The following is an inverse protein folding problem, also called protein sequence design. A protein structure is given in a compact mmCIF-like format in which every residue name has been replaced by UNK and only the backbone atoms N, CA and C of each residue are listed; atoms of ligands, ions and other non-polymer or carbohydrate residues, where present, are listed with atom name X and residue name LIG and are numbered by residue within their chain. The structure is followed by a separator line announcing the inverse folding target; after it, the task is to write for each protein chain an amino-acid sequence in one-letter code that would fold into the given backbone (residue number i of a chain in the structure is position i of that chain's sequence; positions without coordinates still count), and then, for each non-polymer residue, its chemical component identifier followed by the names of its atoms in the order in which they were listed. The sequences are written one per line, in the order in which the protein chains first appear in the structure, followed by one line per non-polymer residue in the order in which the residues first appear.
data_IF_274185635556
#
_entry.id   IF_274185635556
#
_cell.length_a   1.000
_cell.length_b   1.000
_cell.length_c   1.000
_cell.angle_alpha   90.00
_cell.angle_beta   90.00
_cell.angle_gamma   90.00
#
_symmetry.space_group_name_H-M   'P 1'
#
loop_
_entity.id
_entity.type
_entity.pdbx_description
1 polymer ?
#
# COMPACT_ATOMS: atom_id res chain seq x y z
N UNK A 1 -19.01 30.15 6.31
CA UNK A 1 -17.96 30.48 6.92
C UNK A 1 -16.77 29.53 5.12
N UNK A 2 -16.11 30.49 4.83
CA UNK A 2 -15.00 29.02 4.04
C UNK A 2 -14.38 28.66 4.59
N UNK A 3 -14.67 27.36 4.78
CA UNK A 3 -13.56 26.03 5.00
C UNK A 3 -12.10 26.30 4.71
N UNK A 4 -11.58 26.83 5.90
CA UNK A 4 -10.35 26.59 6.09
C UNK A 4 -9.36 25.37 5.88
N UNK A 5 -8.48 25.44 4.65
CA UNK A 5 -8.01 24.51 4.02
C UNK A 5 -6.95 23.96 5.21
N UNK A 6 -7.73 23.39 5.63
CA UNK A 6 -7.07 22.59 7.23
C UNK A 6 -6.86 21.39 6.81
N UNK A 7 -5.47 20.99 6.60
CA UNK A 7 -5.05 19.22 6.91
C UNK A 7 -5.66 18.40 7.84
N UNK A 8 -5.41 18.86 9.05
CA UNK A 8 -5.91 18.17 9.97
C UNK A 8 -7.64 17.98 9.67
N UNK A 9 -8.32 18.80 9.82
CA UNK A 9 -9.98 18.74 9.88
C UNK A 9 -10.12 17.80 8.63
N UNK A 10 -9.96 17.77 7.55
CA UNK A 10 -9.94 17.21 6.72
C UNK A 10 -9.43 15.63 6.64
N UNK A 11 -7.92 15.23 7.46
CA UNK A 11 -7.81 14.36 8.03
C UNK A 11 -8.72 13.30 9.01
N UNK A 12 -8.99 14.50 9.79
CA UNK A 12 -10.18 13.70 10.79
C UNK A 12 -11.34 13.54 10.26
N UNK A 13 -12.25 14.15 9.24
CA UNK A 13 -13.24 13.76 8.81
C UNK A 13 -13.15 12.38 7.63
N UNK A 14 -12.18 12.19 7.50
CA UNK A 14 -11.90 10.79 6.62
C UNK A 14 -11.77 9.81 7.43
N UNK A 15 -11.14 10.02 8.77
CA UNK A 15 -11.08 8.64 9.85
C UNK A 15 -12.14 8.32 10.28
N UNK A 16 -13.15 9.38 10.70
CA UNK A 16 -14.51 9.10 11.40
C UNK A 16 -15.59 8.23 10.05
N UNK A 17 -14.99 8.30 9.11
CA UNK A 17 -15.75 7.35 7.87
C UNK A 17 -14.86 5.75 7.71
N UNK A 18 -15.17 4.87 8.62
CA UNK A 18 -14.65 3.43 8.39
C UNK A 18 -14.62 2.92 7.01
N UNK A 19 -13.34 2.25 6.56
CA UNK A 19 -12.79 1.97 5.15
C UNK A 19 -11.89 0.92 5.41
N UNK A 20 -12.08 0.10 6.07
CA UNK A 20 -11.44 -1.27 5.97
C UNK A 20 -11.34 -1.78 4.65
N UNK A 21 -10.17 -2.14 4.56
CA UNK A 21 -10.21 -2.69 2.69
C UNK A 21 -10.89 -3.74 2.30
N UNK A 22 -11.28 -4.98 3.50
CA UNK A 22 -12.01 -5.96 3.15
C UNK A 22 -13.58 -5.79 2.73
N UNK A 23 -13.72 -4.17 2.90
CA UNK A 23 -15.41 -3.82 2.96
C UNK A 23 -15.32 -2.83 1.66
N UNK A 24 -16.66 -2.80 1.39
CA UNK A 24 -16.31 -1.29 0.16
C UNK A 24 -16.16 0.07 0.72
N UNK A 25 -15.58 1.09 0.04
CA UNK A 25 -14.80 2.18 0.76
C UNK A 25 -15.71 3.35 -0.27
N UNK A 26 -17.00 3.20 -0.57
CA UNK A 26 -17.92 4.18 -1.17
C UNK A 26 -18.24 5.56 -0.02
N UNK A 27 -18.23 5.55 0.92
CA UNK A 27 -18.68 6.32 1.82
C UNK A 27 -17.55 7.37 1.76
N UNK A 28 -16.24 7.03 2.25
CA UNK A 28 -15.09 7.59 2.14
C UNK A 28 -14.55 7.91 0.73
N UNK A 29 -14.95 7.49 -0.19
CA UNK A 29 -15.05 8.13 -1.41
C UNK A 29 -15.76 8.86 -1.98
N UNK A 30 -17.27 8.83 -1.80
CA UNK A 30 -18.14 10.16 -1.62
C UNK A 30 -17.39 11.35 -0.84
N UNK A 31 -17.01 11.01 0.17
CA UNK A 31 -16.34 12.41 1.45
C UNK A 31 -15.21 13.14 0.51
N UNK A 32 -14.63 12.15 -0.18
CA UNK A 32 -13.26 13.14 -0.99
C UNK A 32 -13.86 13.37 -2.16
N UNK A 33 -14.11 12.66 -2.71
CA UNK A 33 -15.15 13.66 -4.43
C UNK A 33 -15.95 14.73 -4.00
N UNK A 34 -16.40 14.78 -2.65
CA UNK A 34 -17.60 16.19 -2.18
C UNK A 34 -16.38 17.46 -2.24
N UNK A 35 -15.50 16.95 -1.07
CA UNK A 35 -14.50 17.91 -0.80
C UNK A 35 -13.57 18.30 -2.22
N UNK A 36 -13.67 17.41 -2.75
CA UNK A 36 -12.71 18.04 -4.16
C UNK A 36 -13.35 18.86 -5.34
N UNK A 37 -14.87 18.50 -5.76
CA UNK A 37 -15.37 19.54 -6.49
C UNK A 37 -15.61 20.46 -5.82
N UNK A 38 -16.21 21.04 -4.64
CA UNK A 38 -16.64 22.04 -3.53
C UNK A 38 -15.09 23.04 -3.60
N UNK A 39 -13.92 22.58 -3.82
CA UNK A 39 -12.42 23.26 -4.15
C UNK A 39 -11.66 23.44 -5.26
N UNK A 40 -13.11 23.58 -6.59
CA UNK A 40 -12.54 23.19 -7.80
C UNK A 40 -11.63 22.37 -8.57
N UNK A 41 -11.81 21.06 -8.41
CA UNK A 41 -11.18 19.74 -8.63
C UNK A 41 -12.38 19.49 -9.64
N UNK A 42 -11.90 19.19 -11.45
CA UNK A 42 -13.07 17.96 -12.22
C UNK A 42 -12.28 16.88 -11.50
N UNK A 43 -13.48 16.28 -11.23
CA UNK A 43 -13.36 14.50 -10.49
C UNK A 43 -13.87 13.61 -11.48
N UNK A 44 -13.26 12.42 -11.34
CA UNK A 44 -13.70 11.16 -12.09
C UNK A 44 -13.61 10.01 -11.15
N UNK A 45 -15.09 9.56 -10.98
CA UNK A 45 -15.49 8.32 -10.41
C UNK A 45 -15.06 6.42 -10.95
N UNK A 46 -14.34 6.27 -10.42
CA UNK A 46 -13.78 5.16 -10.87
C UNK A 46 -14.09 3.47 -10.03
N UNK A 47 -15.16 2.71 -10.75
CA UNK A 47 -15.53 1.72 -10.14
C UNK A 47 -15.19 0.60 -10.30
N UNK A 48 -14.73 -0.59 -9.69
CA UNK A 48 -14.59 -1.94 -9.78
C UNK A 48 -15.61 -2.84 -8.72
N UNK A 49 -15.50 -4.25 -8.49
CA UNK A 49 -15.81 -5.32 -7.81
C UNK A 49 -14.62 -6.09 -7.68
N UNK A 50 -14.19 -6.01 -6.36
CA UNK A 50 -13.18 -6.96 -6.09
C UNK A 50 -13.79 -8.79 -6.00
N UNK A 51 -13.13 -9.40 -5.88
CA UNK A 51 -12.83 -10.98 -5.83
C UNK A 51 -13.99 -11.38 -4.67
N UNK A 52 -14.60 -11.02 -3.70
CA UNK A 52 -15.74 -10.79 -3.32
C UNK A 52 -16.83 -10.58 -3.41
N UNK A 53 -16.92 -9.60 -4.67
CA UNK A 53 -18.37 -8.92 -5.02
C UNK A 53 -18.13 -7.78 -4.50
N UNK A 54 -16.96 -7.15 -3.34
CA UNK A 54 -17.42 -5.74 -3.04
C UNK A 54 -17.31 -4.43 -4.09
N UNK A 55 -17.79 -3.57 -3.87
CA UNK A 55 -17.73 -2.30 -4.62
C UNK A 55 -16.58 -1.48 -3.95
N UNK A 56 -15.59 -1.33 -4.79
CA UNK A 56 -14.13 -0.57 -4.76
C UNK A 56 -14.31 0.61 -5.37
N UNK A 57 -14.09 1.84 -4.95
CA UNK A 57 -14.31 3.04 -5.80
C UNK A 57 -12.72 3.69 -5.53
N UNK A 58 -12.15 4.89 -6.64
CA UNK A 58 -11.28 5.28 -6.50
C UNK A 58 -11.10 6.69 -7.30
N UNK A 59 -11.49 7.84 -6.82
CA UNK A 59 -11.28 9.22 -7.41
C UNK A 59 -10.55 9.64 -7.60
N UNK A 60 -10.00 10.16 -8.80
CA UNK A 60 -9.25 11.20 -9.20
C UNK A 60 -9.82 12.48 -9.43
N UNK A 61 -9.08 13.70 -8.80
CA UNK A 61 -9.25 14.82 -8.79
C UNK A 61 -8.18 15.52 -9.58
N UNK A 62 -8.38 16.10 -10.86
CA UNK A 62 -7.56 17.14 -11.78
C UNK A 62 -7.82 18.28 -11.25
N UNK A 63 -6.72 19.53 -10.90
CA UNK A 63 -6.93 20.99 -10.99
C UNK A 63 -5.74 21.44 -12.51
N UNK A 64 -6.54 22.31 -13.15
CA UNK A 64 -5.71 22.80 -14.26
C UNK A 64 -5.31 21.97 -15.25
N UNK A 65 -5.25 22.58 -16.21
CA UNK A 65 -5.37 21.56 -17.52
C UNK A 65 -3.25 21.46 -18.08
N UNK A 66 -3.52 21.02 -19.01
CA UNK A 66 -2.06 20.21 -19.59
C UNK A 66 -1.70 19.02 -19.19
N UNK A 67 -0.43 18.20 -19.93
CA UNK A 67 0.05 17.70 -19.41
C UNK A 67 1.64 17.76 -18.71
N UNK A 68 2.52 16.67 -18.18
CA UNK A 68 3.65 17.17 -17.39
C UNK A 68 4.10 18.00 -16.10
N UNK A 69 2.09 18.14 -15.87
CA UNK A 69 2.95 18.61 -14.64
C UNK A 69 2.72 17.60 -12.82
N UNK A 70 2.45 17.65 -11.66
CA UNK A 70 2.35 16.81 -10.39
C UNK A 70 1.00 15.81 -10.42
N UNK A 71 1.70 14.69 -10.38
CA UNK A 71 0.32 13.69 -9.23
C UNK A 71 0.93 13.56 -8.09
N UNK A 72 -0.27 13.20 -7.43
CA UNK A 72 -0.02 12.51 -5.95
C UNK A 72 -0.93 11.32 -5.99
N UNK A 73 -0.62 10.73 -5.29
CA UNK A 73 -1.25 9.25 -5.04
C UNK A 73 -1.25 8.62 -3.84
N UNK A 74 -2.42 8.51 -3.13
CA UNK A 74 -2.64 7.73 -2.13
C UNK A 74 -3.72 6.68 -1.91
N UNK A 75 -3.93 5.90 -0.65
CA UNK A 75 -5.06 5.09 -0.66
C UNK A 75 -5.81 5.68 0.52
N UNK A 76 -7.04 5.34 0.43
CA UNK A 76 -8.45 5.98 1.36
C UNK A 76 -8.71 4.13 2.41
N UNK A 77 -8.47 3.50 1.86
CA UNK A 77 -8.55 1.96 2.54
C UNK A 77 -7.81 1.73 3.73
N UNK A 78 -7.46 1.17 4.78
CA UNK A 78 -6.93 1.00 5.77
C UNK A 78 -6.99 -0.41 6.56
N UNK A 79 -5.94 -0.96 7.30
CA UNK A 79 -6.26 -2.21 7.86
C UNK A 79 -7.35 -2.14 9.06
N UNK A 80 -7.71 -3.39 9.61
CA UNK A 80 -8.84 -3.44 10.79
C UNK A 80 -8.22 -2.73 11.93
N UNK A 81 -9.24 -2.03 12.67
CA UNK A 81 -8.36 -1.15 13.68
C UNK A 81 -8.18 -1.63 14.77
N UNK A 82 -8.74 -2.97 15.26
CA UNK A 82 -8.96 -3.32 16.53
C UNK A 82 -9.61 -2.78 17.46
N UNK A 83 -11.01 -2.57 17.44
CA UNK A 83 -11.94 -1.49 18.02
C UNK A 83 -11.75 -2.26 19.70
N UNK A 84 -11.47 -3.41 19.64
CA UNK A 84 -12.01 -3.56 21.47
C UNK A 84 -10.53 -3.53 22.13
N UNK A 85 -9.54 -2.46 21.58
CA UNK A 85 -8.31 -1.82 22.25
C UNK A 85 -8.70 -0.13 22.26
N UNK A 86 -8.86 0.30 21.53
CA UNK A 86 -9.31 1.67 21.30
C UNK A 86 -10.13 1.98 20.23
N UNK A 87 -11.04 3.83 20.22
CA UNK A 87 -11.41 3.88 19.05
C UNK A 87 -10.88 4.39 17.75
N UNK A 88 -10.60 3.31 17.08
CA UNK A 88 -9.97 3.58 15.71
C UNK A 88 -10.40 4.58 14.69
N UNK A 89 -11.87 4.80 14.65
CA UNK A 89 -12.60 5.46 13.20
C UNK A 89 -13.36 6.74 14.25
N UNK A 90 -12.22 7.19 15.04
CA UNK A 90 -12.18 8.80 15.39
C UNK A 90 -11.14 9.83 15.44
N UNK A 91 -11.01 10.83 14.99
CA UNK A 91 -10.41 11.48 14.71
C UNK A 91 -10.10 12.06 15.70
N UNK A 92 -9.32 12.07 16.45
CA UNK A 92 -8.67 12.84 17.79
C UNK A 92 -7.60 13.36 17.99
N UNK A 93 -7.57 15.33 17.79
CA UNK A 93 -6.12 15.92 18.04
C UNK A 93 -6.46 16.11 19.99
N UNK A 94 -4.47 15.15 20.45
CA UNK A 94 -4.37 15.51 21.44
C UNK A 94 -2.86 15.96 21.84
N UNK A 95 -2.90 17.16 22.49
CA UNK A 95 -1.32 17.49 22.01
C UNK A 95 -0.83 18.02 20.41
N UNK A 96 0.19 17.99 20.07
CA UNK A 96 0.74 17.93 18.71
C UNK A 96 0.23 16.59 17.71
N UNK A 97 -0.52 15.90 18.12
CA UNK A 97 -1.08 15.01 17.27
C UNK A 97 -2.58 14.35 16.68
N UNK A 98 -2.31 14.08 15.37
CA UNK A 98 -3.85 13.47 15.43
C UNK A 98 -3.58 11.64 15.44
N UNK A 99 -4.83 11.04 16.58
CA UNK A 99 -4.79 10.02 16.48
C UNK A 99 -6.24 9.66 15.71
N UNK A 100 -6.18 7.97 15.16
CA UNK A 100 -7.14 7.47 14.81
C UNK A 100 -6.18 6.73 13.34
N UNK A 101 -7.27 5.30 13.28
CA UNK A 101 -6.82 4.81 12.31
C UNK A 101 -6.90 5.48 10.86
N UNK A 102 -5.76 5.06 9.69
CA UNK A 102 -5.46 5.88 8.39
C UNK A 102 -4.62 7.25 8.85
N UNK A 103 -4.93 7.58 10.00
CA UNK A 103 -3.70 9.33 10.61
C UNK A 103 -2.51 8.99 9.62
N UNK A 104 -1.58 8.20 9.73
CA UNK A 104 -0.35 7.76 9.75
C UNK A 104 -0.43 7.25 7.96
N UNK A 105 -1.39 6.13 7.78
CA UNK A 105 -1.55 5.14 6.63
C UNK A 105 -2.79 5.00 6.47
N UNK A 106 -2.93 5.98 4.96
CA UNK A 106 -2.45 7.25 4.62
C UNK A 106 -3.28 8.24 4.28
N UNK A 107 -4.54 8.47 5.16
CA UNK A 107 -5.59 9.10 4.91
C UNK A 107 -4.81 10.88 5.35
N UNK A 108 -4.12 11.15 6.21
CA UNK A 108 -3.29 12.19 6.30
C UNK A 108 -2.67 12.43 5.86
N UNK A 109 -1.65 11.88 4.73
CA UNK A 109 -0.79 12.09 3.64
C UNK A 109 -1.92 12.84 2.63
N UNK A 110 -2.49 11.80 2.36
CA UNK A 110 -3.84 11.84 1.24
C UNK A 110 -4.57 13.42 1.30
N UNK A 111 -5.34 13.84 3.00
CA UNK A 111 -5.54 15.08 3.12
C UNK A 111 -4.51 16.35 2.67
N UNK A 112 -2.93 16.21 2.72
CA UNK A 112 -1.69 16.83 3.08
C UNK A 112 -1.91 17.19 1.61
N UNK A 113 -2.22 16.16 0.59
CA UNK A 113 -1.94 16.52 -0.86
C UNK A 113 -3.13 17.15 -1.53
N UNK A 114 -4.10 16.75 -1.28
CA UNK A 114 -5.54 17.60 -1.43
C UNK A 114 -5.73 19.21 -0.85
N UNK A 115 -5.13 19.18 -0.35
CA UNK A 115 -5.23 20.75 0.77
C UNK A 115 -4.14 21.64 -0.15
N UNK A 116 -2.76 20.98 -0.68
CA UNK A 116 -1.56 21.86 -1.19
C UNK A 116 -2.03 21.69 -2.99
N UNK A 117 -2.69 21.08 -3.21
CA UNK A 117 -3.38 21.22 -4.76
C UNK A 117 -4.74 22.29 -4.71
N UNK A 118 -5.37 22.17 -3.51
CA UNK A 118 -6.63 23.08 -3.36
C UNK A 118 -6.16 24.92 -2.80
N UNK A 119 -4.81 25.08 -2.39
CA UNK A 119 -4.50 25.89 -1.71
C UNK A 119 -3.68 27.10 -3.48
N UNK A 120 -3.88 26.07 -4.56
CA UNK A 120 -3.19 26.90 -5.63
C UNK A 120 -4.22 27.15 -6.59
N UNK A 121 -3.93 28.77 -6.99
CA UNK A 121 -5.21 29.26 -8.25
C UNK A 121 -4.99 28.41 -9.67
N UNK A 122 -5.95 27.88 -10.15
CA UNK A 122 -5.72 27.16 -11.46
C UNK A 122 -5.83 27.99 -12.13
N UNK A 123 -6.15 29.24 -12.73
CA UNK A 123 -5.72 30.28 -13.53
C UNK A 123 -4.30 29.98 -13.84
N UNK A 124 -3.53 30.41 -12.74
CA UNK A 124 -1.73 30.41 -12.88
C UNK A 124 -0.98 28.81 -13.43
N UNK A 125 -1.84 27.71 -13.04
CA UNK A 125 -1.48 26.55 -13.65
C UNK A 125 -1.33 26.29 -15.22
N UNK A 126 0.04 26.14 -15.50
CA UNK A 126 0.56 25.94 -17.11
C UNK A 126 0.08 24.42 -17.61
N UNK A 127 0.14 23.53 -16.41
CA UNK A 127 0.22 21.87 -16.18
C UNK A 127 -0.21 21.70 -15.27
N UNK A 128 -1.59 20.82 -15.54
CA UNK A 128 -2.51 19.93 -14.34
C UNK A 128 -2.37 19.51 -13.14
N UNK A 129 -2.27 19.33 -12.70
CA UNK A 129 -2.26 18.64 -10.83
C UNK A 129 -3.05 17.57 -10.90
N UNK A 130 -2.81 16.51 -10.48
CA UNK A 130 -3.70 15.04 -10.68
C UNK A 130 -3.62 14.64 -9.06
N UNK A 131 -4.66 14.57 -8.31
CA UNK A 131 -4.79 13.84 -6.80
C UNK A 131 -5.80 12.77 -7.31
N UNK A 132 -5.15 11.18 -6.74
CA UNK A 132 -6.01 9.89 -7.31
C UNK A 132 -5.69 9.32 -5.40
N UNK A 133 -7.26 8.93 -5.35
CA UNK A 133 -7.25 8.40 -3.96
C UNK A 133 -8.09 6.88 -4.22
N UNK A 134 -6.99 5.95 -4.25
CA UNK A 134 -7.32 4.93 -4.41
C UNK A 134 -8.00 3.84 -3.49
N UNK A 135 -8.36 2.59 -3.50
CA UNK A 135 -8.75 1.35 -2.79
C UNK A 135 -7.72 0.05 -3.07
N UNK A 136 -7.97 -0.66 -1.88
CA UNK A 136 -7.08 -1.92 -1.96
C UNK A 136 -5.82 -1.94 -2.24
N UNK A 137 -5.11 -0.81 -1.24
CA UNK A 137 -3.46 -0.78 -1.02
C UNK A 137 -2.91 -2.13 -0.50
N UNK A 138 -3.92 -1.61 0.88
CA UNK A 138 -3.46 -2.96 1.87
C UNK A 138 -3.92 -4.42 1.48
N UNK A 139 -4.02 -4.45 0.35
CA UNK A 139 -4.65 -5.72 -0.14
C UNK A 139 -4.05 -6.29 -1.30
N UNK A 140 -2.44 -5.50 -1.84
CA UNK A 140 -2.11 -5.69 -3.05
C UNK A 140 -2.10 -4.61 -4.51
N UNK A 141 -2.93 -3.36 -4.28
CA UNK A 141 -2.54 -2.46 -4.71
C UNK A 141 -3.76 -2.41 -6.46
N UNK A 142 -4.99 -3.13 -6.31
CA UNK A 142 -5.84 -3.68 -7.22
C UNK A 142 -5.87 -1.71 -7.70
N UNK A 143 -6.70 -0.86 -6.60
CA UNK A 143 -7.33 0.14 -6.75
C UNK A 143 -6.15 1.03 -7.63
N UNK A 144 -5.18 1.17 -7.46
CA UNK A 144 -4.15 1.94 -8.24
C UNK A 144 -3.92 1.31 -9.54
N UNK A 145 -3.86 0.00 -9.67
CA UNK A 145 -3.50 -0.92 -11.00
C UNK A 145 -5.24 0.00 -11.92
N UNK A 146 -5.93 -0.54 -11.52
CA UNK A 146 -6.99 -0.01 -11.75
C UNK A 146 -7.48 1.23 -12.57
N UNK A 147 -6.66 2.75 -11.55
CA UNK A 147 -6.67 4.15 -11.89
C UNK A 147 -5.71 3.99 -12.57
N UNK A 148 -4.53 3.70 -12.73
CA UNK A 148 -3.34 3.51 -13.61
C UNK A 148 -3.89 3.16 -15.18
N UNK A 149 -4.91 1.97 -15.27
CA UNK A 149 -5.17 1.44 -16.77
C UNK A 149 -6.24 2.24 -17.19
N UNK A 150 -7.39 2.89 -16.28
CA UNK A 150 -8.95 3.23 -16.98
C UNK A 150 -8.76 4.83 -16.60
N UNK A 151 -8.15 5.95 -15.83
CA UNK A 151 -8.74 6.85 -15.75
C UNK A 151 -8.22 7.66 -16.71
N UNK A 152 -9.27 8.13 -17.41
CA UNK A 152 -9.05 9.55 -18.53
C UNK A 152 -7.99 10.31 -18.29
N UNK A 153 -8.95 11.04 -16.63
CA UNK A 153 -8.79 12.64 -16.60
C UNK A 153 -7.06 12.37 -16.34
N UNK A 154 -6.45 11.16 -15.63
CA UNK A 154 -4.87 11.31 -15.39
C UNK A 154 -4.05 11.11 -17.11
N UNK A 155 -4.95 10.72 -17.72
CA UNK A 155 -4.24 9.73 -19.31
C UNK A 155 -4.12 11.30 -19.83
N UNK A 156 -5.35 11.92 -19.83
CA UNK A 156 -5.51 13.21 -20.67
C UNK A 156 -4.50 14.78 -20.08
N UNK A 157 -4.20 14.25 -18.84
CA UNK A 157 -3.43 15.05 -17.92
C UNK A 157 -2.00 14.91 -17.59
N UNK A 158 -1.42 13.59 -17.94
CA UNK A 158 -0.28 12.49 -17.44
C UNK A 158 0.61 13.63 -16.73
N UNK A 159 0.87 13.48 -15.56
CA UNK A 159 1.83 13.83 -15.01
C UNK A 159 3.35 13.49 -15.17
N UNK A 160 4.52 14.11 -15.10
CA UNK A 160 5.49 14.20 -15.40
C UNK A 160 6.17 13.47 -14.00
N UNK A 161 5.99 13.90 -13.34
CA UNK A 161 6.75 13.69 -11.63
C UNK A 161 4.97 12.97 -10.90
N UNK A 162 5.59 11.49 -10.31
CA UNK A 162 4.37 11.12 -9.41
C UNK A 162 5.12 11.37 -7.50
N UNK A 163 3.97 11.54 -6.73
CA UNK A 163 4.34 11.53 -5.04
C UNK A 163 3.53 9.83 -4.64
N UNK A 164 3.86 9.18 -4.36
CA UNK A 164 2.99 8.34 -3.37
C UNK A 164 3.70 8.28 -1.63
N UNK A 165 2.58 9.51 -1.59
CA UNK A 165 2.25 10.09 -0.10
C UNK A 165 2.45 9.00 1.45
N UNK A 166 2.97 7.78 1.03
CA UNK A 166 3.46 6.82 2.07
C UNK A 166 4.19 7.67 3.33
N UNK A 167 3.68 7.50 4.56
CA UNK A 167 4.79 7.36 5.74
C UNK A 167 6.53 7.33 5.57
N UNK A 168 7.07 8.40 5.06
CA UNK A 168 8.43 8.14 4.85
C UNK A 168 9.36 9.47 6.14
N UNK A 169 8.80 10.08 6.79
CA UNK A 169 9.10 10.94 7.76
C UNK A 169 9.60 12.04 6.81
N UNK A 170 9.16 12.24 5.79
CA UNK A 170 9.10 13.63 4.86
C UNK A 170 10.85 13.14 4.01
N UNK A 171 10.99 12.11 3.93
CA UNK A 171 12.56 11.61 3.60
C UNK A 171 12.01 10.67 2.26
N UNK A 172 12.37 11.36 1.06
CA UNK A 172 12.57 10.92 -0.21
C UNK A 172 12.82 9.47 -0.24
N UNK A 173 11.42 8.25 -0.48
CA UNK A 173 11.95 6.84 -0.63
C UNK A 173 12.05 6.67 -2.20
N UNK A 174 13.37 6.29 -3.10
CA UNK A 174 13.37 5.98 -4.41
C UNK A 174 13.09 3.99 -4.31
N UNK A 175 13.95 3.47 -3.46
CA UNK A 175 12.95 2.08 -4.06
C UNK A 175 12.50 1.63 -2.86
N UNK A 176 11.52 0.58 -2.60
CA UNK A 176 11.09 -0.15 -1.61
C UNK A 176 10.98 -1.94 -1.81
N UNK A 177 11.03 -2.57 -0.92
CA UNK A 177 10.22 -4.14 -1.63
C UNK A 177 9.21 -4.52 -1.70
N UNK A 178 8.97 -5.57 -2.49
CA UNK A 178 7.17 -5.97 -3.04
C UNK A 178 7.04 -6.84 -1.80
N UNK A 179 5.97 -8.12 -2.28
CA UNK A 179 5.81 -9.12 -1.39
C UNK A 179 5.39 -9.90 -2.19
N UNK A 180 5.32 -11.48 -2.13
CA UNK A 180 5.11 -13.21 -2.16
C UNK A 180 4.61 -13.24 -0.95
N UNK A 181 3.77 -14.29 -1.73
CA UNK A 181 2.93 -14.79 -1.08
C UNK A 181 2.51 -16.06 -2.03
N UNK A 182 2.93 -17.25 -1.49
CA UNK A 182 2.43 -18.67 -2.20
C UNK A 182 1.58 -19.75 -1.06
N UNK A 183 0.09 -20.11 -0.99
CA UNK A 183 -0.58 -21.04 -0.51
C UNK A 183 -0.56 -22.09 -1.15
N UNK A 184 -0.27 -23.25 0.35
CA UNK A 184 0.08 -24.03 -0.40
C UNK A 184 -1.12 -25.09 0.13
N UNK A 185 -2.14 -25.90 0.14
CA UNK A 185 -2.71 -26.60 0.66
C UNK A 185 -2.85 -28.22 0.20
N UNK A 186 -2.99 -29.18 1.42
CA UNK A 186 -2.81 -29.99 1.56
C UNK A 186 -4.23 -31.00 1.81
N UNK A 187 -4.72 -31.48 1.02
CA UNK A 187 -6.08 -32.26 1.47
C UNK A 187 -5.95 -33.23 1.94
N UNK A 188 -6.52 -33.94 2.78
CA UNK A 188 -6.60 -35.28 3.68
C UNK A 188 -8.40 -36.12 3.57
N UNK A 189 -8.75 -36.84 4.82
CA UNK A 189 -9.57 -36.79 4.53
C UNK A 189 -10.39 -36.99 6.07
N UNK A 190 -11.26 -36.28 6.46
CA UNK A 190 -12.11 -36.55 7.99
C UNK A 190 -12.21 -37.86 8.45
N UNK A 191 -11.44 -38.26 9.44
CA UNK A 191 -12.43 -39.46 10.29
C UNK A 191 -12.12 -38.77 11.88
N UNK A 192 -13.16 -40.25 12.54
CA UNK A 192 -12.27 -39.67 14.06
C UNK A 192 -10.91 -41.31 13.84
N UNK A 193 -9.95 -40.52 15.00
CA UNK A 193 -8.80 -41.03 15.05
C UNK A 193 -9.22 -42.48 15.44
N UNK A 194 -10.13 -43.09 16.03
CA UNK A 194 -10.30 -44.19 16.33
C UNK A 194 -10.91 -44.89 15.33
N UNK A 195 -11.27 -44.41 14.44
CA UNK A 195 -11.41 -45.64 13.38
C UNK A 195 -10.49 -45.67 12.27
N UNK A 196 -9.20 -45.05 12.45
CA UNK A 196 -7.89 -45.67 11.33
C UNK A 196 -8.58 -45.27 9.78
N UNK A 197 -9.61 -44.26 9.42
CA UNK A 197 -10.40 -44.82 7.72
C UNK A 197 -9.67 -43.08 7.78
N UNK A 198 -9.33 -42.26 8.48
CA UNK A 198 -8.94 -41.17 7.92
C UNK A 198 -7.33 -40.86 7.02
N UNK A 199 -7.53 -39.81 6.97
CA UNK A 199 -5.85 -39.32 6.33
C UNK A 199 -5.69 -37.71 6.75
N UNK A 200 -4.54 -38.04 7.56
CA UNK A 200 -4.33 -36.40 8.14
C UNK A 200 -3.35 -35.67 6.93
N UNK A 201 -4.37 -34.14 6.44
CA UNK A 201 -3.38 -33.47 5.60
C UNK A 201 -2.18 -32.66 6.55
N UNK A 202 -2.04 -32.58 8.00
CA UNK A 202 -1.22 -32.55 8.76
C UNK A 202 0.08 -33.31 8.34
N UNK A 203 -0.36 -34.54 8.24
CA UNK A 203 1.23 -35.73 8.21
C UNK A 203 1.44 -35.41 6.74
N UNK A 204 0.62 -35.40 5.62
CA UNK A 204 0.52 -35.44 4.19
C UNK A 204 1.51 -34.24 4.15
N UNK A 205 1.51 -32.67 4.52
CA UNK A 205 2.15 -31.29 4.07
C UNK A 205 3.24 -31.29 5.32
N UNK A 206 3.67 -32.25 6.20
CA UNK A 206 5.04 -32.04 6.87
C UNK A 206 6.37 -32.22 5.90
N UNK A 207 6.27 -33.20 4.71
CA UNK A 207 7.46 -33.09 4.47
C UNK A 207 8.00 -31.91 3.48
N UNK A 208 7.25 -30.98 2.66
CA UNK A 208 7.01 -30.14 2.25
C UNK A 208 7.36 -28.81 3.44
N UNK A 209 7.29 -28.55 4.63
CA UNK A 209 7.28 -28.45 5.99
C UNK A 209 8.65 -27.83 6.09
N UNK A 210 9.03 -29.25 6.03
CA UNK A 210 10.83 -29.61 5.56
C UNK A 210 11.51 -29.17 5.55
N UNK A 211 11.17 -29.23 3.81
CA UNK A 211 12.15 -28.86 2.76
C UNK A 211 11.85 -27.30 3.25
N UNK A 212 10.61 -26.57 3.30
CA UNK A 212 10.49 -24.99 3.00
C UNK A 212 11.74 -24.49 4.57
N UNK A 213 11.48 -25.25 5.75
CA UNK A 213 12.68 -24.99 6.65
C UNK A 213 13.94 -25.02 6.38
N UNK A 214 14.58 -26.04 5.35
CA UNK A 214 16.24 -25.86 4.42
C UNK A 214 16.22 -24.70 3.82
N UNK A 215 14.95 -24.18 2.75
CA UNK A 215 15.35 -23.26 2.16
C UNK A 215 15.31 -21.75 2.87
N UNK A 216 14.50 -21.73 3.57
CA UNK A 216 14.12 -21.21 5.04
C UNK A 216 15.93 -20.06 4.99
N UNK A 217 16.86 -21.46 5.48
CA UNK A 217 18.05 -21.20 6.11
C UNK A 217 18.93 -20.65 4.56
N UNK A 218 18.62 -21.39 3.69
CA UNK A 218 19.72 -21.24 2.50
C UNK A 218 19.35 -19.81 2.17
N UNK A 219 18.31 -19.28 1.51
CA UNK A 219 17.81 -18.10 1.04
C UNK A 219 18.12 -17.26 1.80
N UNK A 220 18.19 -17.08 3.23
CA UNK A 220 18.94 -15.83 4.04
C UNK A 220 20.81 -15.22 3.39
N UNK A 221 21.34 -16.21 2.90
CA UNK A 221 23.06 -16.59 2.30
C UNK A 221 22.88 -16.76 0.72
N UNK A 222 22.02 -16.80 0.15
CA UNK A 222 21.54 -17.01 -1.20
C UNK A 222 21.85 -15.44 -2.02
N UNK A 223 23.41 -15.35 -2.58
CA UNK A 223 22.98 -13.80 -3.49
C UNK A 223 22.02 -13.76 -4.55
N UNK A 224 21.50 -14.29 -5.17
CA UNK A 224 19.97 -14.49 -5.73
C UNK A 224 18.85 -13.89 -5.32
N UNK A 225 18.91 -14.23 -4.29
CA UNK A 225 17.97 -13.42 -3.31
C UNK A 225 17.77 -12.18 -2.23
N UNK A 226 18.83 -11.76 -2.47
CA UNK A 226 19.64 -10.57 -1.46
C UNK A 226 19.43 -9.04 -2.57
N UNK A 227 18.79 -8.44 -1.81
CA UNK A 227 18.84 -6.41 -2.54
C UNK A 227 20.08 -6.31 -1.50
N UNK A 228 21.15 -5.68 -1.62
CA UNK A 228 22.22 -4.88 -0.64
C UNK A 228 21.93 -3.29 -0.67
N UNK A 229 21.14 -2.77 -1.51
CA UNK A 229 20.65 -1.67 -1.45
C UNK A 229 19.37 -1.76 0.00
N UNK A 230 19.25 -2.73 0.62
CA UNK A 230 18.51 -2.58 1.39
C UNK A 230 18.85 -2.88 3.04
N UNK A 231 18.35 -2.49 4.05
CA UNK A 231 18.57 -2.89 5.81
C UNK A 231 16.98 -3.40 6.15
N UNK A 232 16.96 -4.71 5.90
CA UNK A 232 18.23 -5.63 6.18
C UNK A 232 17.97 -6.04 4.17
N UNK A 233 19.15 -6.56 3.73
CA UNK A 233 19.30 -7.05 2.46
C UNK A 233 18.21 -8.37 2.22
N UNK A 234 18.09 -8.71 3.26
CA UNK A 234 17.56 -10.51 3.43
C UNK A 234 15.92 -10.14 2.82
N UNK A 235 15.25 -11.29 2.11
CA UNK A 235 13.96 -11.39 1.41
C UNK A 235 13.15 -11.06 2.65
N UNK A 236 12.94 -11.85 3.76
CA UNK A 236 12.22 -11.60 5.28
C UNK A 236 11.48 -12.74 5.23
N UNK A 237 12.03 -14.30 4.19
CA UNK A 237 11.10 -15.13 4.36
C UNK A 237 10.32 -15.98 5.43
N UNK A 238 9.32 -16.29 5.79
CA UNK A 238 8.60 -16.81 7.15
C UNK A 238 7.44 -17.47 5.86
N UNK A 239 6.55 -18.47 6.83
CA UNK A 239 5.94 -19.55 6.83
C UNK A 239 4.79 -19.21 8.29
N UNK A 240 3.37 -19.40 7.53
CA UNK A 240 2.12 -19.43 8.77
C UNK A 240 1.66 -20.90 8.32
N UNK A 241 1.01 -21.53 9.31
CA UNK A 241 0.39 -22.52 9.32
C UNK A 241 -0.64 -22.56 9.90
N UNK A 242 -2.03 -23.37 9.09
CA UNK A 242 -3.18 -23.43 9.50
C UNK A 242 -3.61 -24.95 9.13
N UNK A 243 -4.62 -25.35 10.31
CA UNK A 243 -5.32 -27.25 9.80
C UNK A 243 -6.85 -26.20 10.29
N UNK A 244 -7.15 -25.23 10.05
CA UNK A 244 -8.35 -24.96 10.31
C UNK A 244 -9.08 -25.09 11.49
N UNK A 245 -8.10 -25.30 11.97
CA UNK A 245 -8.70 -25.33 13.90
C UNK A 245 -9.32 -27.06 14.00
N UNK A 246 -8.78 -28.05 13.50
CA UNK A 246 -9.10 -29.20 13.97
C UNK A 246 -9.02 -30.11 15.00
N UNK A 247 -9.93 -31.13 15.65
CA UNK A 247 -9.89 -31.28 17.23
C UNK A 247 -8.52 -32.84 17.11
N UNK A 248 -8.01 -32.81 18.16
CA UNK A 248 -6.83 -34.20 18.13
C UNK A 248 -7.76 -35.20 17.98
N UNK A 249 -8.89 -35.55 18.29
CA UNK A 249 -9.36 -36.62 17.88
C UNK A 249 -10.21 -36.97 16.22
N UNK A 250 -9.76 -35.89 15.59
CA UNK A 250 -10.20 -35.84 14.06
C UNK A 250 -9.03 -35.91 13.28
N UNK A 251 -9.03 -36.68 11.92
CA UNK A 251 -7.56 -36.45 10.74
C UNK A 251 -8.03 -35.08 10.17
N UNK A 252 -7.07 -34.37 10.76
CA UNK A 252 -7.35 -32.97 9.52
C UNK A 252 -7.64 -33.52 8.19
N UNK A 253 -8.54 -32.71 7.45
CA UNK A 253 -9.30 -32.75 6.17
C UNK A 253 -8.81 -31.82 5.20
N UNK A 254 -8.10 -30.99 6.08
CA UNK A 254 -7.22 -29.59 4.79
C UNK A 254 -5.89 -29.33 5.97
N UNK A 255 -4.83 -28.85 5.27
CA UNK A 255 -4.07 -28.00 6.25
C UNK A 255 -3.41 -27.42 5.04
N UNK A 256 -3.38 -26.06 5.67
CA UNK A 256 -2.67 -24.55 4.37
C UNK A 256 -1.13 -24.09 5.10
N UNK A 257 -0.19 -24.11 3.80
CA UNK A 257 0.67 -23.54 4.40
C UNK A 257 0.53 -22.23 3.69
N UNK A 258 1.18 -21.05 3.73
CA UNK A 258 1.56 -20.05 3.16
C UNK A 258 2.70 -19.07 3.45
N UNK A 259 3.65 -19.35 3.37
CA UNK A 259 4.96 -19.03 2.46
C UNK A 259 5.00 -17.52 2.14
N UNK A 260 5.46 -16.79 2.78
CA UNK A 260 5.15 -15.04 2.34
C UNK A 260 6.95 -14.63 2.38
N UNK A 261 7.34 -13.76 1.59
CA UNK A 261 8.75 -13.19 1.55
C UNK A 261 8.25 -11.69 0.77
N UNK A 262 9.81 -11.02 1.10
CA UNK A 262 9.60 -10.01 0.54
C UNK A 262 11.05 -9.41 -0.78
N UNK A 263 10.53 -9.70 -1.89
CA UNK A 263 11.06 -9.26 -2.99
C UNK A 263 11.70 -8.02 -3.19
N UNK A 264 12.99 -7.95 -3.44
CA UNK A 264 13.85 -6.68 -4.11
C UNK A 264 13.40 -6.28 -5.75
N UNK A 265 13.51 -5.29 -6.01
CA UNK A 265 13.42 -4.59 -7.00
C UNK A 265 13.85 -5.68 -8.26
N UNK A 266 15.21 -5.86 -8.03
CA UNK A 266 16.28 -6.29 -9.09
C UNK A 266 16.49 -8.22 -8.92
N UNK A 267 15.96 -8.46 -7.79
CA UNK A 267 16.39 -9.75 -7.49
C UNK A 267 15.74 -11.23 -8.04
N UNK A 268 16.18 -12.47 -7.88
CA UNK A 268 15.46 -13.37 -8.94
C UNK A 268 14.46 -13.98 -7.98
N UNK A 269 13.73 -13.03 -6.93
CA UNK A 269 12.22 -13.76 -6.51
C UNK A 269 11.31 -14.88 -6.84
N UNK A 270 11.23 -14.30 -8.66
CA UNK A 270 10.16 -15.50 -9.29
C UNK A 270 10.33 -16.87 -9.13
N UNK A 271 11.93 -16.79 -9.70
CA UNK A 271 12.99 -18.04 -9.41
C UNK A 271 12.46 -19.07 -7.74
N UNK A 272 12.71 -18.19 -6.94
CA UNK A 272 11.87 -18.59 -5.89
C UNK A 272 10.81 -19.16 -5.56
N UNK A 273 9.49 -18.04 -6.28
CA UNK A 273 8.00 -18.36 -6.25
C UNK A 273 7.86 -19.88 -7.13
N UNK A 274 8.34 -19.90 -8.12
CA UNK A 274 8.46 -20.58 -8.58
C UNK A 274 8.97 -22.54 -8.25
N UNK A 275 10.08 -22.21 -7.72
CA UNK A 275 10.91 -23.54 -6.62
C UNK A 275 9.78 -23.54 -5.56
N UNK A 276 9.19 -22.86 -4.98
CA UNK A 276 8.06 -23.31 -3.99
C UNK A 276 7.12 -23.86 -4.22
N UNK A 277 6.52 -23.36 -5.74
CA UNK A 277 5.45 -23.83 -5.77
C UNK A 277 5.69 -25.44 -6.99
N UNK A 278 6.87 -25.42 -7.50
CA UNK A 278 7.01 -27.20 -8.15
C UNK A 278 7.22 -27.86 -7.41
N UNK A 279 7.92 -27.39 -6.23
CA UNK A 279 7.89 -28.49 -4.83
C UNK A 279 6.86 -28.91 -4.38
N UNK A 280 5.37 -27.87 -4.07
CA UNK A 280 4.29 -28.35 -3.51
C UNK A 280 3.29 -28.82 -4.76
N UNK A 281 3.57 -28.91 -5.45
CA UNK A 281 2.93 -29.60 -6.76
C UNK A 281 3.69 -30.73 -7.14
N UNK A 282 4.99 -31.49 -6.67
CA UNK A 282 5.76 -32.69 -6.43
C UNK A 282 4.51 -33.41 -5.66
N UNK A 283 4.16 -32.84 -4.28
CA UNK A 283 3.31 -33.68 -3.60
C UNK A 283 1.81 -33.50 -3.67
N UNK A 284 1.57 -33.10 -5.04
CA UNK A 284 0.01 -32.83 -5.59
C UNK A 284 -0.79 -32.08 -4.77
N UNK A 285 0.03 -30.98 -4.05
CA UNK A 285 -0.80 -30.25 -3.47
C UNK A 285 -1.08 -28.87 -4.25
N UNK A 286 -3.05 -28.13 -3.72
CA UNK A 286 -2.96 -26.92 -4.49
C UNK A 286 -2.21 -25.95 -4.02
N UNK A 287 -2.34 -25.33 -5.05
CA UNK A 287 -1.06 -24.08 -4.86
C UNK A 287 -1.31 -23.16 -5.81
N UNK A 288 -1.26 -21.65 -4.78
CA UNK A 288 -1.82 -20.60 -5.63
C UNK A 288 -0.34 -19.68 -5.61
N UNK A 289 0.01 -18.69 -6.00
CA UNK A 289 0.86 -17.56 -6.16
C UNK A 289 0.42 -16.06 -6.43
N UNK A 290 0.73 -15.21 -5.35
CA UNK A 290 0.81 -13.66 -5.54
C UNK A 290 2.37 -13.46 -5.45
N UNK A 291 2.23 -12.07 -6.50
CA UNK A 291 3.68 -11.46 -6.07
C UNK A 291 3.84 -10.22 -6.79
N UNK A 292 3.93 -8.87 -6.08
CA UNK A 292 4.23 -7.92 -6.49
C UNK A 292 5.90 -7.71 -6.23
N UNK A 293 6.29 -7.20 -7.59
CA UNK A 293 7.95 -7.13 -7.78
C UNK A 293 7.90 -5.59 -6.49
N UNK A 294 9.09 -5.62 -6.02
CA UNK A 294 9.74 -4.02 -5.39
C UNK A 294 9.91 -2.99 -6.53
N UNK A 295 9.72 -1.77 -6.32
CA UNK A 295 9.93 -0.69 -6.44
C UNK A 295 11.24 -0.06 -6.52
N UNK A 296 12.11 0.34 -7.79
CA UNK A 296 13.24 1.24 -8.02
C UNK A 296 12.94 2.45 -9.05
N UNK A 297 13.27 3.47 -8.70
CA UNK A 297 13.47 4.62 -9.38
C UNK A 297 14.88 5.27 -9.44
N UNK A 298 15.64 5.51 -10.03
CA UNK A 298 17.09 6.32 -9.92
C UNK A 298 17.42 7.44 -8.94
N UNK A 299 18.14 7.69 -7.84
CA UNK A 299 18.14 8.17 -6.68
C UNK A 299 18.30 9.47 -7.21
N UNK A 300 19.12 9.62 -8.93
CA UNK A 300 19.69 10.71 -9.30
C UNK A 300 17.94 11.37 -10.46
N UNK A 301 17.27 10.56 -9.91
CA UNK A 301 16.04 11.12 -10.71
C UNK A 301 15.33 12.22 -10.88
N UNK A 302 14.55 12.96 -11.54
CA UNK A 302 14.04 14.50 -11.04
C UNK A 302 13.47 14.55 -10.16
N UNK A 303 12.45 13.42 -9.78
CA UNK A 303 11.33 13.63 -9.11
C UNK A 303 12.01 13.03 -7.83
N UNK A 304 12.85 12.59 -7.35
CA UNK A 304 13.93 11.89 -6.25
C UNK A 304 14.76 13.18 -5.74
N UNK A 305 15.16 13.95 -6.79
CA UNK A 305 16.01 15.48 -6.52
C UNK A 305 14.89 16.22 -5.99
N UNK A 306 13.88 17.12 -6.89
CA UNK A 306 13.21 17.51 -6.40
C UNK A 306 12.68 17.20 -4.85
N UNK A 307 11.88 16.18 -4.41
CA UNK A 307 11.60 15.94 -3.20
C UNK A 307 12.77 16.26 -1.95
N UNK A 308 14.01 15.91 -2.51
CA UNK A 308 15.08 15.74 -1.58
C UNK A 308 15.57 17.49 -1.53
N UNK A 309 15.51 18.20 -2.68
CA UNK A 309 15.91 19.92 -2.19
C UNK A 309 14.66 20.49 -1.66
N UNK A 310 13.22 20.14 -1.82
CA UNK A 310 12.24 21.13 -0.83
C UNK A 310 11.71 20.45 0.13
N UNK A 311 12.50 19.19 0.59
CA UNK A 311 12.50 18.78 1.84
C UNK A 311 13.68 18.94 2.81
N UNK A 312 14.09 20.09 2.64
CA UNK A 312 15.34 20.61 2.79
C UNK A 312 17.11 19.78 2.48
N UNK A 313 17.07 19.34 1.92
CA UNK A 313 18.31 18.30 1.29
C UNK A 313 18.33 16.99 2.12
N UNK A 314 16.99 16.39 2.43
CA UNK A 314 17.40 15.20 2.87
C UNK A 314 17.65 14.12 1.93
N UNK A 315 18.30 13.36 2.50
CA UNK A 315 19.03 12.09 1.73
C UNK A 315 18.15 11.28 0.80
N UNK A 316 17.99 10.80 0.31
CA UNK A 316 17.35 10.01 -0.84
C UNK A 316 17.63 8.24 0.07
N UNK A 317 16.46 7.91 0.39
CA UNK A 317 16.77 6.41 0.91
C UNK A 317 16.02 4.78 0.59
N UNK A 318 16.16 3.74 1.15
CA UNK A 318 15.23 2.70 0.57
C UNK A 318 14.49 2.13 1.96
N UNK A 319 13.44 1.56 1.57
CA UNK A 319 12.65 0.92 2.57
C UNK A 319 11.92 0.02 2.52
N UNK A 320 11.83 -0.98 3.24
CA UNK A 320 11.72 -2.81 3.46
C UNK A 320 10.13 -3.02 2.70
N UNK A 321 9.56 -1.60 3.19
CA UNK A 321 8.05 -1.89 3.06
C UNK A 321 7.65 -1.50 2.00
N UNK A 322 6.46 -2.46 0.99
CA UNK A 322 5.73 -2.01 -0.01
C UNK A 322 4.53 -0.78 -0.51
N UNK A 323 4.53 -0.76 -1.21
CA UNK A 323 3.44 0.79 -1.59
C UNK A 323 3.01 0.53 -2.97
N UNK A 324 2.01 1.64 -3.32
CA UNK A 324 1.34 1.61 -4.63
C UNK A 324 2.58 1.81 -5.61
N UNK A 325 3.30 2.60 -5.70
CA UNK A 325 4.46 3.08 -6.16
C UNK A 325 4.55 2.17 -7.64
N UNK A 326 5.06 0.61 -7.75
CA UNK A 326 5.04 0.35 -9.30
C UNK A 326 3.80 0.14 -9.85
N UNK A 327 2.45 0.21 -9.47
CA UNK A 327 1.46 0.85 -10.22
C UNK A 327 1.56 2.40 -11.23
N UNK A 328 1.79 2.75 -10.13
CA UNK A 328 1.68 4.20 -10.92
C UNK A 328 2.68 4.26 -11.32
N UNK A 329 4.33 4.11 -11.24
CA UNK A 329 5.31 4.45 -11.83
C UNK A 329 5.57 3.20 -12.99
N UNK A 330 4.46 2.62 -13.57
CA UNK A 330 4.24 2.57 -15.29
C UNK A 330 3.82 3.06 -16.35
N UNK A 331 3.77 4.33 -15.33
CA UNK A 331 3.21 5.70 -16.63
C UNK A 331 3.72 6.75 -15.71
N UNK A 332 4.13 7.34 -15.14
CA UNK A 332 4.35 8.07 -14.56
C UNK A 332 5.74 8.22 -13.07
N UNK A 333 7.08 8.89 -13.62
CA UNK A 333 8.25 7.93 -12.57
C UNK A 333 8.08 8.75 -11.20
N UNK A 334 7.83 7.96 -10.10
CA UNK A 334 7.40 8.56 -8.76
C UNK A 334 8.75 8.16 -8.00
N UNK A 335 8.21 9.36 -6.53
CA UNK A 335 9.04 8.80 -5.39
C UNK A 335 8.09 8.63 -4.33
N UNK A 336 8.39 7.86 -3.84
CA UNK A 336 7.45 7.92 -2.15
C UNK A 336 8.05 8.57 -1.69
N UNK A 337 7.12 9.48 -0.90
CA UNK A 337 7.40 10.80 -0.17
C UNK A 337 5.98 11.29 0.72
N UNK A 338 5.95 11.02 1.85
CA UNK A 338 5.14 11.96 2.70
C UNK A 338 5.21 11.63 4.28
N UNK A 339 4.35 12.45 5.20
CA UNK A 339 4.36 12.81 6.55
C UNK A 339 4.18 11.50 7.35
N UNK A 340 4.81 11.56 8.35
CA UNK A 340 4.25 10.52 9.35
C UNK A 340 5.55 9.28 9.18
N UNK A 341 5.51 8.61 10.30
CA UNK A 341 6.23 7.33 9.85
C UNK A 341 5.35 5.83 10.20
N UNK A 342 6.11 4.93 9.53
CA UNK A 342 5.81 3.49 9.18
C UNK A 342 5.81 2.95 10.13
N UNK A 343 6.34 3.09 11.69
CA UNK A 343 6.36 2.61 13.09
C UNK A 343 4.95 3.10 13.08
N UNK A 344 4.54 3.94 12.99
CA UNK A 344 3.15 4.04 12.94
C UNK A 344 1.86 3.04 12.63
N UNK A 345 1.84 3.20 11.24
CA UNK A 345 1.14 1.99 10.76
C UNK A 345 0.73 0.70 11.43
N UNK A 346 -0.30 0.48 11.08
CA UNK A 346 -0.99 -1.00 11.35
C UNK A 346 -0.89 -1.01 12.73
N UNK A 347 -0.92 -0.31 14.01
CA UNK A 347 -0.74 -0.19 15.49
C UNK A 347 -1.96 -0.07 15.81
N UNK A 348 -2.14 0.01 17.52
CA UNK A 348 -3.66 0.44 18.19
C UNK A 348 -2.72 1.73 18.97
N UNK A 349 -3.46 3.17 18.73
CA UNK A 349 -3.42 3.81 19.17
C UNK A 349 -2.39 5.13 17.62
N UNK A 350 -2.16 4.62 16.88
CA UNK A 350 -2.20 5.29 15.64
C UNK A 350 -1.84 6.48 15.01
N UNK A 351 -1.24 7.21 15.25
CA UNK A 351 -1.32 8.68 14.68
C UNK A 351 -0.45 9.67 14.12
N UNK A 352 -0.83 10.81 13.35
CA UNK A 352 0.54 11.26 12.72
C UNK A 352 0.51 12.92 13.73
N UNK A 353 2.15 13.17 13.34
CA UNK A 353 2.39 14.62 13.92
C UNK A 353 2.11 15.81 13.26
N UNK A 354 1.35 16.49 13.71
CA UNK A 354 0.19 17.70 13.05
C UNK A 354 1.81 18.77 12.64
N UNK A 355 2.91 19.08 13.03
CA UNK A 355 3.70 19.32 12.31
C UNK A 355 4.30 18.52 11.25
N UNK A 356 4.11 17.47 11.37
CA UNK A 356 4.42 16.59 9.70
C UNK A 356 3.53 16.98 8.52
N UNK A 357 2.47 16.70 9.11
CA UNK A 357 1.10 17.19 8.01
C UNK A 357 1.19 18.61 7.50
N UNK A 358 1.02 19.50 8.12
CA UNK A 358 1.79 20.73 7.95
C UNK A 358 2.82 20.87 7.04
N UNK A 359 3.81 20.87 7.52
CA UNK A 359 5.28 21.20 6.48
C UNK A 359 5.26 19.96 5.24
N UNK A 360 4.24 18.62 5.14
CA UNK A 360 4.05 17.95 3.81
C UNK A 360 3.10 18.98 3.22
N UNK A 361 2.14 19.53 3.33
CA UNK A 361 0.90 20.64 2.87
C UNK A 361 2.07 21.20 2.01
N UNK A 362 2.96 22.32 3.03
CA UNK A 362 3.68 23.27 2.49
C UNK A 362 4.71 22.69 1.58
N UNK A 363 5.18 21.29 1.81
CA UNK A 363 6.48 21.42 0.42
C UNK A 363 5.76 20.72 -0.44
N UNK A 364 4.42 19.96 -0.50
CA UNK A 364 3.82 19.66 -2.08
C UNK A 364 2.92 20.65 -2.89
N UNK A 365 2.95 21.88 -1.75
CA UNK A 365 2.56 23.16 -2.28
C UNK A 365 3.39 23.54 -3.72
N UNK A 366 4.50 23.84 -2.95
CA UNK A 366 6.14 24.07 -3.28
C UNK A 366 6.43 22.92 -4.55
N UNK A 367 6.15 21.96 -4.48
CA UNK A 367 5.88 20.90 -5.82
C UNK A 367 5.44 21.52 -6.94
N UNK A 368 4.31 21.67 -6.89
CA UNK A 368 3.03 22.39 -7.12
C UNK A 368 3.43 23.61 -8.13
N UNK A 369 4.04 24.75 -7.22
CA UNK A 369 4.54 26.07 -7.71
C UNK A 369 5.67 26.19 -8.91
N UNK A 370 6.52 24.64 -8.21
CA UNK A 370 7.81 24.73 -9.08
C UNK A 370 7.14 24.09 -10.93
N UNK A 371 6.35 22.84 -10.78
CA UNK A 371 6.36 22.14 -11.59
C UNK A 371 5.20 22.12 -12.21
N UNK A 372 4.62 22.91 -11.93
CA UNK A 372 2.90 23.86 -12.75
C UNK A 372 2.91 25.02 -13.16
N UNK A 373 3.39 25.67 -12.37
CA UNK A 373 3.01 27.53 -13.17
C UNK A 373 4.57 27.99 -13.68
#
# INVERSE_FOLDING_TARGET
MADRLDPVALTSGMIDIKSVSRWNNVAVSEYVESWMKAHGFETEWLEYKDENGERKVNIVGKKGDGKGGMGFFSHTDTVPGQEEDWEPYRGVVEGDRLYGRGSCDMKGPLAATMIAAAAVDASKLKKAVIVAATSDEELGGEGARFTTEHSKLMEGALPAYGIVAEPTLLTPVYAHKGGATITVTAKGHAAHTSTDLGISANFLIAPFLAEMAMLAKSVKTDPRYMSHEFNPPTNGFNLVLTDHGTRSNVFAARCTAIVGFRPGPHDKSEELVEEIAQRARHYGFDVTTQMNRGYRVEPDAAVVQLASQLSGGRQPETVPYGTDAPRFAAKVPCVVFGPGSITQAHTVGEYIDLAQLHEATAIYRRMIETVCM
#
